data_IF_695774603585
#
_entry.id   IF_695774603585
#
_cell.length_a   1.000
_cell.length_b   1.000
_cell.length_c   1.000
_cell.angle_alpha   90.00
_cell.angle_beta   90.00
_cell.angle_gamma   90.00
#
_symmetry.space_group_name_H-M   'P 1'
#
loop_
_entity.id
_entity.type
_entity.pdbx_description
1 polymer ?
#
# COMPACT_ATOMS: atom_id res chain seq x y z
N UNK A 1 -21.00 11.51 -20.20
CA UNK A 1 -19.84 11.51 -20.28
C UNK A 1 -19.44 10.83 -19.14
N UNK A 2 -18.92 9.79 -18.38
CA UNK A 2 -18.45 9.51 -17.64
C UNK A 2 -17.28 8.65 -17.94
N UNK A 3 -16.69 8.38 -18.61
CA UNK A 3 -15.91 7.67 -19.51
C UNK A 3 -14.15 7.96 -18.44
N UNK A 4 -14.20 9.51 -18.48
CA UNK A 4 -13.01 10.43 -17.77
C UNK A 4 -12.77 9.72 -16.18
N UNK A 5 -13.73 9.44 -15.45
CA UNK A 5 -14.02 8.23 -14.45
C UNK A 5 -13.00 7.28 -14.61
N UNK A 6 -13.81 6.56 -15.28
CA UNK A 6 -12.86 5.20 -15.52
C UNK A 6 -12.12 4.80 -15.71
N UNK A 7 -11.53 6.27 -17.04
CA UNK A 7 -10.20 5.69 -17.55
C UNK A 7 -8.85 6.37 -16.05
N UNK A 8 -9.42 7.59 -15.41
CA UNK A 8 -8.37 8.11 -14.07
C UNK A 8 -8.95 6.74 -12.96
N UNK A 9 -9.68 5.94 -13.06
CA UNK A 9 -9.93 4.75 -12.08
C UNK A 9 -9.01 3.57 -12.04
N UNK A 10 -8.68 3.44 -13.36
CA UNK A 10 -7.78 2.47 -13.84
C UNK A 10 -6.13 2.98 -13.96
N UNK A 11 -6.35 4.12 -14.02
CA UNK A 11 -4.93 4.74 -13.97
C UNK A 11 -4.42 5.06 -12.66
N UNK A 12 -5.30 5.17 -11.92
CA UNK A 12 -4.95 5.57 -10.19
C UNK A 12 -5.13 3.85 -9.60
N UNK A 13 -5.60 2.67 -10.48
CA UNK A 13 -5.04 1.35 -9.95
C UNK A 13 -3.94 1.01 -10.51
N UNK A 14 -3.11 1.35 -11.57
CA UNK A 14 -2.34 1.00 -12.23
C UNK A 14 -1.24 1.20 -11.53
N UNK A 15 -1.18 2.71 -11.02
CA UNK A 15 -0.32 3.27 -10.36
C UNK A 15 0.07 2.75 -9.15
N UNK A 16 -1.07 2.71 -8.14
CA UNK A 16 -1.06 2.11 -6.94
C UNK A 16 -0.26 0.36 -6.91
N UNK A 17 -0.65 -0.39 -7.74
CA UNK A 17 -0.26 -1.40 -8.23
C UNK A 17 1.63 -1.60 -8.49
N UNK A 18 1.42 -0.63 -9.49
CA UNK A 18 3.02 -0.28 -9.37
C UNK A 18 3.71 -0.10 -8.43
N UNK A 19 3.33 0.64 -6.99
CA UNK A 19 3.71 1.27 -6.21
C UNK A 19 4.26 0.16 -5.33
N UNK A 20 2.91 -1.00 -4.98
CA UNK A 20 2.78 -1.88 -4.10
C UNK A 20 4.01 -3.21 -4.65
N UNK A 21 4.27 -3.26 -5.62
CA UNK A 21 5.08 -4.39 -6.65
C UNK A 21 6.86 -4.01 -6.18
N UNK A 22 6.69 -2.56 -5.88
CA UNK A 22 8.23 -1.95 -5.41
C UNK A 22 8.38 -2.00 -4.52
N UNK A 23 7.42 -2.28 -3.48
CA UNK A 23 7.70 -2.56 -1.68
C UNK A 23 8.76 -3.46 -2.10
N UNK A 24 8.44 -4.79 -2.44
CA UNK A 24 9.99 -6.07 -2.19
C UNK A 24 11.06 -5.36 -2.18
N UNK A 25 11.64 -4.64 -3.26
CA UNK A 25 13.15 -3.93 -3.38
C UNK A 25 13.15 -3.27 -2.86
N UNK A 26 12.52 -2.16 -2.07
CA UNK A 26 13.14 -1.14 -1.32
C UNK A 26 12.34 -0.91 0.23
N UNK A 27 11.64 -2.52 0.75
CA UNK A 27 10.72 -2.34 1.88
C UNK A 27 11.05 -1.01 3.31
N UNK A 28 12.02 -0.90 3.59
CA UNK A 28 12.72 -0.13 4.30
C UNK A 28 12.89 1.30 4.54
N UNK A 29 12.62 1.52 3.36
CA UNK A 29 12.38 2.73 2.90
C UNK A 29 10.83 3.63 2.97
N UNK A 30 9.73 3.09 3.33
CA UNK A 30 8.76 3.09 3.49
C UNK A 30 8.29 3.89 4.60
N UNK A 31 7.23 4.77 5.31
CA UNK A 31 7.36 5.43 6.88
C UNK A 31 7.32 4.26 7.80
N UNK A 32 7.42 4.20 9.04
CA UNK A 32 7.37 3.61 10.16
C UNK A 32 6.37 4.14 10.63
N UNK A 33 5.49 3.31 11.05
CA UNK A 33 4.16 3.75 11.74
C UNK A 33 4.75 4.13 12.91
N UNK A 34 3.95 5.60 13.03
CA UNK A 34 5.11 6.30 14.66
C UNK A 34 3.87 5.64 15.91
N UNK A 35 3.01 4.84 15.89
CA UNK A 35 2.60 4.57 16.36
C UNK A 35 1.83 3.23 17.14
N UNK A 36 2.98 2.48 16.10
CA UNK A 36 2.64 0.79 16.07
C UNK A 36 3.85 0.23 17.20
N UNK A 37 4.13 -0.51 18.08
CA UNK A 37 4.96 -1.67 18.89
C UNK A 37 5.72 -2.27 18.04
N UNK A 38 5.37 -2.50 16.34
CA UNK A 38 6.01 -3.39 15.44
C UNK A 38 6.87 -2.68 14.45
N UNK A 39 8.01 -2.79 14.48
CA UNK A 39 8.63 -2.51 13.77
C UNK A 39 8.43 -2.53 12.21
N UNK A 40 7.74 -3.98 12.07
CA UNK A 40 7.50 -4.35 10.55
C UNK A 40 6.10 -3.20 10.11
N UNK A 41 5.67 -2.63 10.85
CA UNK A 41 4.58 -2.24 10.35
C UNK A 41 4.81 -0.81 9.42
N UNK A 42 4.46 -0.90 8.44
CA UNK A 42 4.94 0.41 7.79
C UNK A 42 3.59 0.71 7.14
N UNK A 43 3.84 2.53 5.86
CA UNK A 43 2.93 2.66 5.58
C UNK A 43 3.38 2.91 3.99
N UNK A 44 2.74 2.87 2.73
CA UNK A 44 2.95 3.58 1.76
C UNK A 44 1.83 4.87 1.64
N UNK A 45 2.44 6.25 1.62
CA UNK A 45 1.77 7.21 1.24
C UNK A 45 1.56 7.32 -0.18
N UNK A 46 0.29 7.26 -0.77
CA UNK A 46 0.28 6.81 -2.17
C UNK A 46 -1.22 8.21 -2.12
N UNK A 47 -1.01 9.46 -2.92
CA UNK A 47 -1.93 10.76 -2.86
C UNK A 47 -2.94 10.91 -2.19
N UNK A 48 -2.34 11.07 -0.97
CA UNK A 48 -3.34 11.58 0.34
C UNK A 48 -3.80 10.03 0.64
N UNK A 49 -3.77 8.84 0.52
CA UNK A 49 -4.31 7.71 1.02
C UNK A 49 -2.81 7.08 1.60
N UNK A 50 -3.17 6.34 3.07
CA UNK A 50 -2.22 5.78 3.77
C UNK A 50 -2.11 4.04 3.91
N UNK A 51 -1.44 3.55 3.18
CA UNK A 51 -1.47 2.38 3.08
C UNK A 51 -0.77 1.28 3.89
N UNK A 52 -0.89 0.74 5.39
CA UNK A 52 -0.55 -0.08 6.03
C UNK A 52 -0.06 -1.33 5.27
N UNK A 53 0.84 -1.73 5.55
CA UNK A 53 1.64 -2.96 5.38
C UNK A 53 2.62 -3.24 6.02
N UNK A 54 2.52 -4.78 6.05
CA UNK A 54 3.64 -5.31 7.24
C UNK A 54 4.36 -6.67 6.60
N UNK A 55 5.99 -6.07 7.26
CA UNK A 55 6.80 -7.04 6.51
C UNK A 55 7.19 -8.16 6.99
N UNK A 56 7.14 -9.17 6.55
CA UNK A 56 6.73 -10.84 6.86
C UNK A 56 8.32 -11.69 6.34
N UNK A 57 8.95 -11.55 7.11
CA UNK A 57 10.64 -12.33 6.93
C UNK A 57 9.83 -14.04 6.77
N UNK A 58 9.33 -14.46 5.64
CA UNK A 58 9.88 -16.06 5.71
C UNK A 58 10.47 -16.19 4.37
N UNK A 59 11.74 -16.42 5.01
CA UNK A 59 13.04 -17.04 4.89
C UNK A 59 13.73 -16.98 3.06
N UNK A 60 12.65 -16.58 2.30
CA UNK A 60 13.79 -16.57 0.59
C UNK A 60 12.07 -15.18 -0.02
N UNK A 61 11.54 -15.13 0.46
CA UNK A 61 10.37 -13.76 0.21
C UNK A 61 10.10 -12.78 1.08
N UNK A 62 10.00 -11.47 0.64
CA UNK A 62 9.32 -10.62 1.67
C UNK A 62 7.67 -10.85 0.81
N UNK A 63 6.81 -11.25 2.01
CA UNK A 63 5.60 -10.70 1.64
C UNK A 63 4.76 -9.53 2.47
N UNK A 64 4.32 -8.86 1.45
CA UNK A 64 3.10 -7.54 1.66
C UNK A 64 2.03 -8.14 1.84
N UNK A 65 1.59 -7.86 3.06
CA UNK A 65 -0.11 -8.01 3.43
C UNK A 65 -0.76 -6.75 3.19
N UNK A 66 -0.97 -6.16 2.13
CA UNK A 66 -1.82 -4.95 2.62
C UNK A 66 -3.20 -4.97 3.26
N UNK A 67 -3.49 -4.24 3.85
CA UNK A 67 -4.72 -4.66 4.72
C UNK A 67 -5.03 -3.20 3.95
N UNK A 68 -6.36 -3.65 3.16
CA UNK A 68 -7.65 -3.01 2.52
C UNK A 68 -8.31 -2.10 3.51
N UNK A 69 -8.43 -2.18 4.79
CA UNK A 69 -9.39 -1.83 5.77
C UNK A 69 -9.47 -0.89 6.47
N UNK A 70 -9.92 0.07 5.86
CA UNK A 70 -10.34 1.36 6.48
C UNK A 70 -11.22 2.25 5.73
N UNK A 71 -10.72 2.86 4.27
CA UNK A 71 -10.67 4.00 3.42
C UNK A 71 -11.96 3.86 2.65
N UNK A 72 -12.50 2.63 2.49
CA UNK A 72 -13.92 2.69 1.63
C UNK A 72 -14.78 2.21 3.00
N UNK A 73 -15.63 2.97 3.57
CA UNK A 73 -16.53 2.97 4.66
C UNK A 73 -17.86 1.89 3.70
N UNK A 74 -17.86 0.86 3.41
CA UNK A 74 -18.94 -0.01 3.37
C UNK A 74 -19.62 0.10 4.95
N UNK A 75 -20.52 0.87 5.16
CA UNK A 75 -21.68 0.57 6.08
C UNK A 75 -22.45 -0.92 5.72
#
# INVERSE_FOLDING_TARGET
MALDSVAKALDFYDELINNIQNIPFRPYSYRKRLNSNDENLRELIFKGYTIPFLLMKKITKLFCLVFLIKIFGIS
#
